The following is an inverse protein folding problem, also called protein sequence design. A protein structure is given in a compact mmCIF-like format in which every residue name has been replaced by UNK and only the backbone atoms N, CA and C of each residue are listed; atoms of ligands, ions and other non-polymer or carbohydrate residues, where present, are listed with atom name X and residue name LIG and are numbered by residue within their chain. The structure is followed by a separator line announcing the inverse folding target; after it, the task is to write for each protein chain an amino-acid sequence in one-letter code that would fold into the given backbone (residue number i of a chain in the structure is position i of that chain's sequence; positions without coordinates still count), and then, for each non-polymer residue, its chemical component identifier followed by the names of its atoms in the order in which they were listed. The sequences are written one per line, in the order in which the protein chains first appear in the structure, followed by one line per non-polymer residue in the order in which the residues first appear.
data_IF_414076718976
#
_entry.id   IF_414076718976
#
_cell.length_a   1.000
_cell.length_b   1.000
_cell.length_c   1.000
_cell.angle_alpha   90.00
_cell.angle_beta   90.00
_cell.angle_gamma   90.00
#
_symmetry.space_group_name_H-M   'P 1'
#
loop_
_entity.id
_entity.type
_entity.pdbx_description
1 polymer ?
#
# COMPACT_ATOMS: atom_id res chain seq x y z
N UNK A 1 -14.92 27.78 3.95
CA UNK A 1 -16.50 27.59 4.23
C UNK A 1 -16.36 26.02 3.38
N UNK A 2 -15.84 25.69 2.54
CA UNK A 2 -16.00 24.56 1.95
C UNK A 2 -15.67 23.32 2.30
N UNK A 3 -14.74 23.33 3.96
CA UNK A 3 -14.53 22.29 4.90
C UNK A 3 -15.57 22.04 5.35
N UNK A 4 -16.35 22.57 5.94
CA UNK A 4 -17.74 22.39 7.00
C UNK A 4 -19.00 22.20 5.87
N UNK A 5 -18.93 22.76 4.66
CA UNK A 5 -20.11 22.15 3.76
C UNK A 5 -19.86 20.90 3.58
N UNK A 6 -18.90 20.32 3.38
CA UNK A 6 -18.35 18.76 3.27
C UNK A 6 -18.92 18.10 3.79
N UNK A 7 -18.14 18.40 5.41
CA UNK A 7 -18.50 17.67 6.51
C UNK A 7 -19.78 17.50 6.74
N UNK A 8 -20.65 18.47 6.75
CA UNK A 8 -22.13 18.58 6.79
C UNK A 8 -22.59 17.59 6.01
N UNK A 9 -22.88 17.62 4.85
CA UNK A 9 -22.82 16.60 3.83
C UNK A 9 -22.57 15.27 4.21
N UNK A 10 -21.42 15.30 4.51
CA UNK A 10 -21.25 13.74 4.86
C UNK A 10 -22.12 12.99 6.23
N UNK A 11 -21.91 14.21 6.88
CA UNK A 11 -23.18 13.78 8.39
C UNK A 11 -24.45 13.44 8.07
N UNK A 12 -25.11 13.98 7.11
CA UNK A 12 -26.42 13.94 6.83
C UNK A 12 -26.64 12.35 5.42
N UNK A 13 -25.59 12.10 4.44
CA UNK A 13 -25.30 11.12 4.07
C UNK A 13 -25.12 9.75 4.68
N UNK A 14 -24.17 10.09 5.87
CA UNK A 14 -24.29 8.78 6.88
C UNK A 14 -25.46 8.14 7.87
N UNK A 15 -26.23 9.61 8.50
CA UNK A 15 -27.85 9.21 8.78
C UNK A 15 -28.54 8.87 8.06
N UNK A 16 -28.92 9.45 6.93
CA UNK A 16 -29.56 9.16 5.92
C UNK A 16 -29.40 7.16 5.35
N UNK A 17 -27.84 6.56 5.00
CA UNK A 17 -27.98 5.14 5.11
C UNK A 17 -28.00 4.22 6.42
N UNK A 18 -28.14 5.08 7.67
CA UNK A 18 -28.18 4.29 8.63
C UNK A 18 -29.72 4.38 9.28
N UNK A 19 -30.92 5.12 8.86
CA UNK A 19 -32.15 5.33 8.73
C UNK A 19 -32.24 4.59 7.78
N UNK A 20 -32.19 4.51 6.60
CA UNK A 20 -32.41 3.66 5.61
C UNK A 20 -32.29 2.01 5.69
N UNK A 21 -30.79 1.87 6.14
CA UNK A 21 -30.75 -0.11 6.59
C UNK A 21 -31.56 -0.21 8.01
N UNK A 22 -32.37 0.62 8.64
CA UNK A 22 -32.63 0.79 10.15
C UNK A 22 -34.30 0.47 9.44
N UNK A 23 -34.77 1.59 8.28
CA UNK A 23 -35.89 1.35 7.78
C UNK A 23 -36.52 -0.33 6.78
N UNK A 24 -35.12 -0.76 5.87
CA UNK A 24 -35.05 -2.07 5.85
C UNK A 24 -35.34 -3.18 6.81
N UNK A 25 -34.60 -2.72 7.95
CA UNK A 25 -35.33 -4.34 8.78
C UNK A 25 -36.23 -4.09 9.79
N UNK A 26 -36.87 -3.01 9.46
CA UNK A 26 -38.10 -3.16 10.45
C UNK A 26 -39.24 -2.69 9.61
N UNK A 27 -40.36 -3.32 9.05
CA UNK A 27 -41.83 -3.39 8.39
C UNK A 27 -42.41 -2.87 9.71
N UNK A 28 -42.21 -1.55 9.96
CA UNK A 28 -43.06 -1.06 11.79
C UNK A 28 -43.35 0.65 10.48
N UNK A 29 -44.68 0.35 10.10
CA UNK A 29 -45.43 1.18 10.10
C UNK A 29 -45.23 2.43 10.87
N UNK A 30 -44.16 3.73 10.76
CA UNK A 30 -44.12 4.66 11.79
C UNK A 30 -45.24 5.38 10.85
N UNK A 31 -45.91 6.03 11.73
CA UNK A 31 -47.13 7.70 11.45
C UNK A 31 -46.47 8.93 10.63
N UNK A 32 -46.67 8.95 9.60
CA UNK A 32 -46.97 10.69 9.43
C UNK A 32 -46.29 11.50 10.13
N UNK A 33 -46.80 11.78 11.80
CA UNK A 33 -46.45 12.56 12.94
C UNK A 33 -45.04 12.40 13.44
N UNK A 34 -44.82 10.92 13.34
CA UNK A 34 -43.24 10.59 14.12
C UNK A 34 -42.26 11.01 12.89
N UNK A 35 -42.51 10.92 12.10
CA UNK A 35 -41.80 11.78 11.04
C UNK A 35 -41.34 13.25 11.07
N UNK A 36 -42.80 14.10 11.17
CA UNK A 36 -42.86 15.46 11.54
C UNK A 36 -41.94 15.75 12.72
N UNK A 37 -41.77 15.20 14.15
CA UNK A 37 -41.26 15.16 15.24
C UNK A 37 -39.96 14.61 15.22
N UNK A 38 -39.45 13.84 14.10
CA UNK A 38 -38.10 13.76 14.39
C UNK A 38 -37.12 14.88 13.38
N UNK A 39 -38.17 15.31 12.40
CA UNK A 39 -38.04 16.48 11.64
C UNK A 39 -37.34 17.54 12.42
N UNK A 40 -38.29 17.78 12.74
CA UNK A 40 -38.26 19.42 13.62
C UNK A 40 -37.32 19.34 14.72
N UNK A 41 -36.89 17.85 15.55
CA UNK A 41 -35.81 17.77 16.87
C UNK A 41 -34.36 17.61 16.23
N UNK A 42 -34.13 17.67 14.55
CA UNK A 42 -32.99 17.34 13.95
C UNK A 42 -32.97 18.76 13.98
N UNK A 43 -33.54 20.01 13.34
CA UNK A 43 -33.67 20.98 12.84
C UNK A 43 -33.60 21.83 14.33
N UNK A 44 -34.04 21.87 15.34
CA UNK A 44 -33.99 22.54 16.42
C UNK A 44 -32.59 22.51 16.59
N UNK A 45 -32.46 20.95 16.61
CA UNK A 45 -30.41 20.55 17.09
C UNK A 45 -29.67 21.62 16.01
N UNK A 46 -30.03 21.55 15.30
CA UNK A 46 -29.18 22.14 13.81
C UNK A 46 -28.92 23.75 14.31
N UNK A 47 -29.85 23.84 14.52
CA UNK A 47 -30.43 25.79 14.90
C UNK A 47 -29.67 26.05 16.11
N UNK A 48 -29.66 24.94 17.39
CA UNK A 48 -29.10 25.29 18.63
C UNK A 48 -27.70 25.43 18.58
N UNK A 49 -26.84 24.85 17.69
CA UNK A 49 -25.27 24.38 17.17
C UNK A 49 -25.16 25.97 16.27
N UNK A 50 -25.57 26.06 15.49
CA UNK A 50 -26.24 27.67 14.64
C UNK A 50 -25.67 28.51 15.50
N UNK A 51 -26.60 28.45 17.03
CA UNK A 51 -26.33 30.07 17.28
C UNK A 51 -25.46 30.50 18.32
N UNK A 52 -25.26 28.68 18.76
CA UNK A 52 -24.04 28.65 20.30
C UNK A 52 -23.19 27.74 19.77
N UNK A 53 -22.26 28.00 18.68
CA UNK A 53 -20.82 27.38 18.65
C UNK A 53 -20.13 26.30 19.66
N UNK A 54 -20.45 27.09 21.08
CA UNK A 54 -19.69 26.30 22.23
C UNK A 54 -20.34 25.23 22.39
N UNK A 55 -21.84 25.28 22.15
CA UNK A 55 -22.16 24.10 22.45
C UNK A 55 -21.34 22.52 21.49
N UNK A 56 -21.14 22.97 20.14
CA UNK A 56 -20.55 22.11 19.15
C UNK A 56 -19.46 21.90 19.71
N UNK A 57 -18.46 22.57 20.66
CA UNK A 57 -17.24 22.05 21.34
C UNK A 57 -17.54 21.34 22.32
N UNK A 58 -19.16 21.19 23.31
CA UNK A 58 -18.90 20.89 24.27
C UNK A 58 -19.64 19.16 23.96
N UNK A 59 -20.31 19.05 22.44
CA UNK A 59 -20.97 17.66 22.36
C UNK A 59 -20.00 16.96 20.96
N UNK A 60 -18.55 17.81 20.58
CA UNK A 60 -17.49 16.94 19.98
C UNK A 60 -17.49 16.08 20.29
N UNK A 61 -17.34 14.84 20.73
CA UNK A 61 -16.60 14.06 21.18
C UNK A 61 -14.84 14.53 21.47
N UNK A 62 -14.69 15.08 22.98
CA UNK A 62 -13.35 15.25 23.24
C UNK A 62 -12.68 13.86 22.76
N UNK A 63 -11.87 15.10 21.23
CA UNK A 63 -10.26 13.73 21.02
C UNK A 63 -9.63 13.23 21.92
N UNK A 64 -10.27 12.56 22.36
CA UNK A 64 -8.92 11.77 23.64
C UNK A 64 -9.01 11.14 22.63
N UNK A 65 -7.95 11.63 21.85
CA UNK A 65 -6.92 11.13 21.14
C UNK A 65 -6.20 9.50 21.65
N UNK A 66 -6.63 8.29 21.21
CA UNK A 66 -5.99 7.63 22.30
C UNK A 66 -4.59 7.79 22.50
N UNK A 67 -4.21 7.44 23.64
CA UNK A 67 -2.88 6.99 23.93
C UNK A 67 -1.99 6.39 23.19
N UNK A 68 -2.13 6.35 22.00
CA UNK A 68 -1.29 5.24 21.18
C UNK A 68 0.08 5.44 22.10
N UNK A 69 0.70 4.44 22.18
CA UNK A 69 1.79 3.63 23.12
C UNK A 69 2.97 4.83 22.46
N UNK A 70 3.15 5.71 22.65
CA UNK A 70 4.66 6.32 21.95
C UNK A 70 5.99 5.43 22.04
N UNK A 71 6.03 4.87 21.13
CA UNK A 71 6.97 3.60 20.82
C UNK A 71 8.33 4.63 21.11
N UNK A 72 8.68 3.58 22.58
CA UNK A 72 10.28 3.96 23.07
C UNK A 72 11.47 3.38 22.36
N UNK A 73 11.96 4.64 21.15
CA UNK A 73 12.59 3.69 20.48
C UNK A 73 14.31 3.88 22.05
N UNK A 74 15.05 2.80 21.06
CA UNK A 74 16.45 2.59 21.28
C UNK A 74 17.14 3.92 21.56
N UNK A 75 18.33 4.59 22.66
CA UNK A 75 19.18 5.66 22.15
C UNK A 75 19.75 5.84 21.12
N UNK A 76 20.36 4.50 20.40
CA UNK A 76 20.69 4.72 19.30
C UNK A 76 19.77 5.10 17.85
N UNK A 77 18.84 4.44 18.27
CA UNK A 77 17.69 4.35 17.20
C UNK A 77 17.04 6.05 17.50
N UNK A 78 17.19 6.49 18.50
CA UNK A 78 16.62 7.40 18.46
C UNK A 78 17.15 9.25 18.28
N UNK A 79 18.59 8.89 18.15
CA UNK A 79 19.97 9.49 17.83
C UNK A 79 20.06 9.84 16.05
N UNK A 80 19.84 8.18 15.58
CA UNK A 80 19.99 8.27 14.09
C UNK A 80 18.33 8.85 13.58
N UNK A 81 17.73 8.63 14.66
CA UNK A 81 16.59 9.75 13.60
C UNK A 81 16.33 11.30 13.50
N UNK A 82 17.08 12.13 14.77
CA UNK A 82 17.43 13.10 15.08
C UNK A 82 18.46 13.51 13.96
N UNK A 83 19.33 13.00 13.75
CA UNK A 83 20.62 12.91 13.21
C UNK A 83 19.99 13.07 11.61
N UNK A 84 19.43 12.42 11.00
CA UNK A 84 18.88 11.92 9.95
C UNK A 84 17.41 13.37 9.84
N UNK A 85 16.87 14.00 10.62
CA UNK A 85 15.94 15.13 10.41
C UNK A 85 16.84 16.29 10.45
N UNK A 86 18.30 16.71 10.97
CA UNK A 86 18.94 17.41 10.97
C UNK A 86 19.57 17.63 9.77
N UNK A 87 19.77 16.79 9.42
CA UNK A 87 20.77 16.57 7.91
C UNK A 87 19.57 16.54 6.76
N UNK A 88 18.30 16.52 6.99
CA UNK A 88 17.34 16.50 6.08
C UNK A 88 16.98 18.30 5.76
N UNK A 89 16.60 18.60 7.46
CA UNK A 89 16.21 20.19 7.20
C UNK A 89 17.38 21.14 7.16
N UNK A 90 18.84 20.95 7.13
CA UNK A 90 19.77 21.49 6.54
C UNK A 90 19.58 21.33 4.88
N UNK A 91 19.72 19.68 4.60
CA UNK A 91 19.46 20.09 2.89
C UNK A 91 18.74 20.40 2.19
N UNK A 92 17.57 20.77 2.70
CA UNK A 92 16.24 21.40 2.16
C UNK A 92 16.49 23.22 2.27
N UNK A 93 17.07 23.39 3.75
CA UNK A 93 17.44 24.55 3.82
C UNK A 93 18.66 25.41 3.00
N UNK A 94 19.31 24.62 2.81
CA UNK A 94 20.75 25.46 1.94
C UNK A 94 19.91 25.25 0.40
N UNK A 95 18.75 24.69 0.10
CA UNK A 95 18.48 24.87 -1.38
C UNK A 95 16.91 25.56 -1.57
N UNK A 96 17.20 26.76 -0.29
CA UNK A 96 15.77 27.72 0.18
C UNK A 96 14.00 26.70 0.31
N UNK A 97 14.59 25.84 0.67
CA UNK A 97 13.40 25.15 0.51
C UNK A 97 13.08 24.54 2.15
N UNK A 98 11.69 24.71 2.60
CA UNK A 98 11.18 24.05 3.91
C UNK A 98 11.33 22.43 3.93
N UNK A 99 11.79 21.76 4.80
CA UNK A 99 11.23 20.29 5.52
C UNK A 99 9.74 19.88 4.81
N UNK A 100 9.57 19.43 4.25
CA UNK A 100 7.73 18.52 4.32
C UNK A 100 7.74 17.95 5.70
N UNK A 101 6.95 18.54 6.48
CA UNK A 101 6.25 17.51 7.48
C UNK A 101 5.63 15.93 7.16
N UNK A 102 6.67 15.10 8.38
CA UNK A 102 6.14 13.64 7.80
C UNK A 102 4.81 14.03 8.19
N UNK A 103 3.73 12.26 7.56
CA UNK A 103 2.58 11.99 7.65
C UNK A 103 3.03 10.93 8.97
N UNK A 104 4.26 10.17 9.31
CA UNK A 104 4.35 9.56 10.53
C UNK A 104 4.96 9.95 11.45
N UNK A 105 4.91 11.01 12.48
CA UNK A 105 6.08 11.62 13.35
C UNK A 105 6.26 10.67 14.19
N UNK A 106 6.04 9.24 14.65
CA UNK A 106 6.43 8.61 15.42
C UNK A 106 6.59 7.48 14.83
N UNK A 107 7.55 7.49 13.70
CA UNK A 107 8.19 6.20 13.51
C UNK A 107 9.02 4.66 13.73
N UNK A 108 9.09 4.76 15.01
CA UNK A 108 9.99 3.67 16.25
C UNK A 108 8.58 2.56 15.96
N UNK A 109 9.41 1.46 16.08
CA UNK A 109 8.28 0.54 16.61
C UNK A 109 8.26 0.58 18.08
N UNK A 110 6.47 0.21 18.22
CA UNK A 110 6.14 -0.20 19.68
C UNK A 110 7.22 -1.77 20.30
N UNK A 111 6.88 -2.00 21.23
CA UNK A 111 7.80 -3.42 21.94
C UNK A 111 6.93 -4.36 21.59
N UNK A 112 5.93 -4.46 21.30
CA UNK A 112 4.97 -5.32 20.87
C UNK A 112 5.44 -5.98 19.20
N UNK A 113 5.27 -4.69 18.59
CA UNK A 113 5.69 -4.78 16.97
C UNK A 113 7.07 -5.15 16.96
N UNK A 114 7.73 -4.43 17.53
CA UNK A 114 9.55 -5.29 17.62
C UNK A 114 9.20 -6.70 18.20
N UNK A 115 8.59 -7.20 18.83
CA UNK A 115 8.31 -8.75 19.27
C UNK A 115 7.86 -9.54 18.60
N UNK A 116 6.89 -9.02 17.75
CA UNK A 116 6.17 -9.51 16.55
C UNK A 116 7.12 -9.49 15.00
N UNK A 117 8.09 -8.88 14.80
CA UNK A 117 8.66 -8.58 13.68
C UNK A 117 10.22 -9.68 13.78
N UNK A 118 10.34 -9.81 15.46
CA UNK A 118 12.08 -10.57 15.76
C UNK A 118 12.09 -11.85 14.99
N UNK A 119 11.27 -12.48 14.15
CA UNK A 119 11.19 -13.56 13.10
C UNK A 119 11.76 -13.29 12.02
N UNK A 120 12.00 -12.00 11.38
CA UNK A 120 11.94 -11.55 10.34
C UNK A 120 13.98 -11.13 10.50
N UNK A 121 14.44 -10.85 11.94
CA UNK A 121 15.70 -10.50 12.47
C UNK A 121 16.81 -11.77 12.94
N UNK A 122 15.72 -12.85 13.30
CA UNK A 122 16.37 -14.18 13.70
C UNK A 122 16.78 -15.38 13.06
N UNK A 123 16.62 -15.28 11.62
CA UNK A 123 16.71 -16.45 10.86
C UNK A 123 18.29 -17.03 11.06
N UNK A 124 18.71 -17.85 11.35
CA UNK A 124 20.10 -18.36 11.03
C UNK A 124 20.55 -18.72 10.42
N UNK A 125 19.70 -18.75 9.07
CA UNK A 125 20.10 -18.70 7.60
C UNK A 125 20.86 -17.24 6.99
N UNK A 126 20.80 -16.46 7.43
CA UNK A 126 21.29 -15.06 7.19
C UNK A 126 20.72 -14.67 5.93
N UNK A 127 19.51 -14.85 5.28
CA UNK A 127 19.23 -14.13 3.85
C UNK A 127 18.88 -12.68 3.71
N UNK A 128 19.05 -12.06 2.88
CA UNK A 128 19.11 -11.05 2.31
C UNK A 128 18.00 -10.10 1.85
N UNK A 129 17.28 -9.44 2.22
CA UNK A 129 15.94 -8.62 1.65
C UNK A 129 16.20 -7.10 0.81
N UNK A 130 15.99 -7.39 -0.24
CA UNK A 130 16.34 -6.78 -1.78
C UNK A 130 15.19 -5.83 -1.68
N UNK A 131 15.68 -4.20 -1.17
CA UNK A 131 14.39 -3.12 -1.67
C UNK A 131 14.51 -2.68 -3.24
N UNK A 132 13.91 -2.53 -3.96
CA UNK A 132 13.91 -2.36 -5.18
C UNK A 132 12.52 -1.13 -5.35
N UNK A 133 12.96 0.21 -6.33
CA UNK A 133 12.37 0.94 -6.24
C UNK A 133 12.09 1.18 -7.70
N UNK A 134 11.08 2.44 -8.30
CA UNK A 134 10.70 2.94 -9.30
C UNK A 134 10.65 4.64 -8.33
N UNK A 135 11.39 5.44 -8.36
CA UNK A 135 10.84 6.74 -7.79
C UNK A 135 10.80 7.89 -8.93
N UNK A 136 9.70 9.06 -8.37
CA UNK A 136 9.81 10.08 -9.41
C UNK A 136 9.20 11.19 -8.69
N UNK A 137 9.84 12.42 -8.31
CA UNK A 137 9.01 13.58 -7.82
C UNK A 137 8.47 13.37 -6.79
N UNK A 138 9.24 12.55 -5.29
CA UNK A 138 8.65 12.49 -4.23
C UNK A 138 9.65 12.94 -2.70
N UNK A 139 10.07 14.39 -3.01
CA UNK A 139 10.31 15.14 -2.52
C UNK A 139 9.38 15.05 -1.12
N UNK A 140 8.32 15.14 -1.17
CA UNK A 140 7.52 15.93 0.06
C UNK A 140 7.32 14.27 0.84
N UNK A 141 7.34 13.00 0.14
CA UNK A 141 6.99 11.66 0.66
C UNK A 141 8.76 11.60 1.60
N UNK A 142 9.20 12.38 1.46
CA UNK A 142 11.40 11.91 1.94
C UNK A 142 11.26 11.81 3.47
N UNK A 143 11.15 12.15 3.97
CA UNK A 143 10.87 12.74 5.28
C UNK A 143 10.21 11.00 6.14
N UNK A 144 9.30 10.87 5.70
CA UNK A 144 8.53 9.06 5.60
C UNK A 144 9.47 7.98 5.55
N UNK A 145 9.99 8.23 3.83
CA UNK A 145 10.25 7.23 3.56
C UNK A 145 11.81 6.78 4.10
N UNK A 146 12.72 8.22 4.44
CA UNK A 146 13.81 7.70 5.14
C UNK A 146 13.51 7.21 6.33
N UNK A 147 12.68 7.96 7.10
CA UNK A 147 12.80 7.47 8.60
C UNK A 147 12.43 5.89 8.55
N UNK A 148 11.22 5.70 7.76
CA UNK A 148 11.15 3.97 7.19
C UNK A 148 12.10 3.53 7.12
N UNK A 149 13.07 3.22 6.40
CA UNK A 149 14.42 2.56 6.01
C UNK A 149 15.36 2.78 7.20
N UNK A 150 15.77 3.88 7.58
CA UNK A 150 15.92 3.50 9.31
C UNK A 150 15.33 3.15 10.36
N UNK A 151 14.50 2.71 10.59
CA UNK A 151 13.48 1.83 11.49
C UNK A 151 13.77 0.45 10.96
N UNK A 152 13.66 0.24 9.61
CA UNK A 152 13.38 -0.82 8.89
C UNK A 152 14.87 -1.63 8.95
N UNK A 153 15.88 -1.00 8.06
CA UNK A 153 17.39 -1.44 8.68
C UNK A 153 18.14 -1.62 10.27
N UNK A 154 17.45 -0.88 10.97
CA UNK A 154 18.11 -1.27 12.89
C UNK A 154 16.71 -2.39 13.21
N UNK A 155 15.98 -2.81 12.55
CA UNK A 155 15.01 -4.30 12.97
C UNK A 155 15.29 -5.02 12.46
N UNK A 156 15.99 -5.47 11.07
CA UNK A 156 16.29 -5.92 10.13
C UNK A 156 17.51 -6.81 10.69
N UNK A 157 18.78 -5.61 10.56
CA UNK A 157 20.23 -5.75 10.77
C UNK A 157 20.97 -4.84 9.68
N UNK A 158 21.63 -4.16 9.47
CA UNK A 158 22.07 -3.56 7.97
C UNK A 158 22.90 -4.71 7.32
N UNK A 159 23.72 -6.00 7.57
CA UNK A 159 24.07 -6.83 6.60
C UNK A 159 23.19 -8.12 6.21
N UNK A 160 22.00 -7.37 6.45
CA UNK A 160 20.90 -8.33 5.54
C UNK A 160 19.90 -7.04 5.01
N UNK A 161 19.88 -6.47 4.23
CA UNK A 161 19.78 -5.38 3.17
C UNK A 161 20.11 -5.34 2.50
N UNK A 162 20.01 -4.85 1.24
CA UNK A 162 20.39 -4.50 -0.23
C UNK A 162 19.26 -3.25 -0.60
N UNK A 163 19.86 -2.62 -1.73
CA UNK A 163 18.76 -1.64 -1.96
C UNK A 163 19.31 -1.11 -3.83
N UNK A 164 18.24 -1.08 -4.43
CA UNK A 164 18.34 -0.36 -5.90
C UNK A 164 17.42 -0.03 -6.04
N UNK A 165 17.83 1.51 -6.17
CA UNK A 165 16.64 3.01 -6.32
C UNK A 165 16.94 3.43 -7.47
N UNK A 166 15.80 3.19 -8.28
CA UNK A 166 15.98 3.76 -9.64
C UNK A 166 15.29 5.36 -9.51
N UNK A 167 15.74 6.65 -9.58
CA UNK A 167 15.12 7.82 -9.30
C UNK A 167 15.06 8.15 -11.16
N UNK A 168 13.96 8.30 -11.64
CA UNK A 168 13.38 8.81 -12.78
C UNK A 168 13.90 10.94 -12.90
N UNK A 169 14.17 11.39 -13.78
CA UNK A 169 14.50 12.69 -14.10
C UNK A 169 13.44 13.33 -12.94
N UNK A 170 13.16 13.86 -12.20
CA UNK A 170 13.31 14.40 -10.88
C UNK A 170 13.24 16.14 -11.28
N UNK A 171 12.47 16.90 -10.79
CA UNK A 171 12.38 18.46 -11.02
C UNK A 171 12.43 18.98 -9.73
N UNK A 172 12.31 18.02 -8.93
CA UNK A 172 12.27 18.40 -7.43
C UNK A 172 13.89 18.64 -6.63
N UNK A 173 13.80 18.11 -4.99
CA UNK A 173 14.97 17.59 -4.36
C UNK A 173 15.18 16.22 -4.58
N UNK A 174 14.47 15.54 -5.02
CA UNK A 174 14.75 14.07 -5.44
C UNK A 174 16.30 13.56 -5.34
N UNK A 175 16.38 13.70 -6.76
CA UNK A 175 17.85 13.10 -7.13
C UNK A 175 18.87 13.80 -5.98
N UNK A 176 18.84 14.94 -5.52
CA UNK A 176 19.74 15.47 -4.58
C UNK A 176 20.34 14.97 -3.29
N UNK A 177 18.83 14.65 -2.91
CA UNK A 177 18.39 14.03 -1.66
C UNK A 177 18.98 12.56 -1.73
N UNK A 178 19.11 12.06 -2.44
CA UNK A 178 19.53 10.55 -3.01
C UNK A 178 20.64 10.24 -2.65
N UNK A 179 21.41 11.33 -3.68
CA UNK A 179 23.18 11.36 -3.63
C UNK A 179 23.51 11.72 -2.38
N UNK A 180 22.95 13.13 -1.48
CA UNK A 180 23.81 13.87 -1.11
C UNK A 180 22.90 13.21 0.74
N UNK A 181 22.15 12.48 1.03
CA UNK A 181 21.50 12.47 2.24
C UNK A 181 21.03 10.44 2.11
N UNK A 182 20.05 10.10 1.47
CA UNK A 182 20.05 8.52 1.72
C UNK A 182 21.08 7.77 1.25
N UNK A 183 22.81 7.85 0.21
CA UNK A 183 23.58 6.92 0.22
C UNK A 183 24.14 6.93 1.35
N UNK A 184 24.69 8.24 1.66
CA UNK A 184 25.41 9.45 3.10
C UNK A 184 25.20 7.67 3.85
N UNK A 185 23.48 7.69 4.61
CA UNK A 185 22.82 7.45 5.96
C UNK A 185 22.67 5.74 5.51
N UNK A 186 22.69 5.08 4.04
CA UNK A 186 23.00 3.93 4.52
C UNK A 186 23.98 3.31 4.36
N UNK A 187 25.27 3.99 4.44
CA UNK A 187 26.47 3.46 4.78
C UNK A 187 26.77 3.58 6.28
N UNK A 188 26.51 4.63 6.99
CA UNK A 188 26.44 5.19 8.36
C UNK A 188 25.56 4.26 9.10
N UNK A 189 24.47 3.76 8.63
CA UNK A 189 24.06 2.70 8.84
C UNK A 189 24.90 0.86 8.71
N UNK A 190 25.61 1.42 8.46
CA UNK A 190 26.18 -0.06 8.51
C UNK A 190 26.08 -0.96 7.03
N UNK A 191 25.32 -0.35 6.32
CA UNK A 191 24.84 -1.40 4.52
C UNK A 191 25.95 -1.70 3.98
N UNK A 192 26.52 -2.49 3.47
CA UNK A 192 27.88 -2.93 2.77
C UNK A 192 27.63 -1.87 2.00
N UNK A 193 28.62 -1.64 0.94
CA UNK A 193 28.72 -0.18 0.48
C UNK A 193 28.17 -1.19 -1.58
N UNK A 194 28.80 -2.58 -1.46
CA UNK A 194 28.30 -3.65 -2.88
C UNK A 194 26.90 -3.57 -2.69
N UNK A 195 26.01 -3.57 -1.75
CA UNK A 195 24.52 -3.93 -1.42
C UNK A 195 23.67 -2.39 -1.61
N UNK A 196 24.22 -1.15 -2.21
CA UNK A 196 23.80 -0.12 -2.43
C UNK A 196 23.66 0.19 -3.84
N UNK A 197 22.64 -0.16 -4.59
CA UNK A 197 22.50 0.99 -5.64
C UNK A 197 21.53 2.06 -6.15
N UNK A 198 22.07 3.19 -6.11
CA UNK A 198 20.63 4.39 -6.19
C UNK A 198 21.86 4.62 -7.62
N UNK A 199 20.55 5.30 -9.00
CA UNK A 199 20.65 6.07 -9.58
C UNK A 199 19.84 7.19 -10.30
N UNK A 200 20.36 8.29 -10.32
CA UNK A 200 19.73 9.43 -10.12
C UNK A 200 19.79 10.05 -11.52
N UNK A 201 20.66 9.49 -12.63
CA UNK A 201 21.07 9.93 -13.47
C UNK A 201 20.18 9.36 -15.42
N UNK A 202 18.99 8.58 -14.63
CA UNK A 202 17.98 7.93 -15.71
C UNK A 202 17.65 8.95 -16.88
N UNK A 203 17.92 8.83 -18.17
CA UNK A 203 17.32 9.66 -18.92
C UNK A 203 15.79 9.71 -19.20
N UNK A 204 15.18 11.15 -19.28
CA UNK A 204 13.47 11.15 -19.60
C UNK A 204 13.42 10.25 -20.25
N UNK A 205 12.31 9.85 -20.12
CA UNK A 205 11.27 8.61 -21.15
C UNK A 205 10.11 9.82 -21.79
N UNK A 206 10.19 9.30 -22.70
CA UNK A 206 8.88 10.09 -23.74
C UNK A 206 7.60 8.85 -24.21
N UNK A 207 7.29 9.28 -22.95
CA UNK A 207 5.70 8.45 -22.71
C UNK A 207 4.80 8.37 -24.19
N UNK A 208 4.69 9.62 -25.10
CA UNK A 208 4.21 9.89 -26.22
C UNK A 208 4.27 8.69 -27.16
N UNK A 209 5.61 8.24 -27.34
CA UNK A 209 6.33 7.85 -28.27
C UNK A 209 6.52 6.39 -28.21
N UNK A 210 6.49 6.09 -26.47
CA UNK A 210 7.15 4.63 -25.86
C UNK A 210 6.10 3.66 -25.33
N UNK A 211 5.68 2.50 -25.44
CA UNK A 211 4.71 1.80 -24.84
C UNK A 211 4.72 1.90 -23.32
N UNK A 212 3.94 2.20 -22.77
CA UNK A 212 3.97 2.26 -21.69
C UNK A 212 4.35 0.98 -20.46
N UNK A 213 3.81 0.28 -21.12
CA UNK A 213 4.19 -1.30 -20.49
C UNK A 213 5.45 -1.69 -20.45
N UNK A 214 5.70 -1.49 -21.43
CA UNK A 214 7.36 -1.66 -22.33
C UNK A 214 8.35 -1.69 -21.22
N UNK A 215 8.17 0.03 -20.78
CA UNK A 215 8.58 1.24 -19.98
C UNK A 215 9.09 0.34 -18.55
N UNK A 216 8.34 0.49 -18.13
CA UNK A 216 8.09 0.26 -16.77
C UNK A 216 8.23 -1.39 -16.31
N UNK A 217 8.07 -2.11 -17.76
CA UNK A 217 8.48 -3.14 -17.28
C UNK A 217 10.11 -3.46 -17.41
N UNK A 218 10.61 -2.65 -18.28
CA UNK A 218 12.03 -2.18 -18.34
C UNK A 218 12.91 -1.95 -17.24
N UNK A 219 12.33 -0.83 -16.36
CA UNK A 219 12.83 -0.20 -15.54
C UNK A 219 12.56 -1.28 -14.68
N UNK A 220 11.05 -1.97 -14.24
CA UNK A 220 11.27 -2.93 -13.23
C UNK A 220 12.75 -3.87 -13.24
N UNK A 221 12.88 -4.21 -14.30
CA UNK A 221 13.64 -5.49 -14.45
C UNK A 221 15.17 -4.69 -14.22
N UNK A 222 15.24 -3.43 -14.62
CA UNK A 222 16.42 -2.81 -14.04
C UNK A 222 16.89 -2.74 -12.69
N UNK A 223 15.74 -2.21 -12.22
CA UNK A 223 15.62 -2.67 -10.06
C UNK A 223 16.08 -3.74 -9.54
N UNK A 224 15.70 -4.82 -10.43
CA UNK A 224 16.05 -5.91 -9.73
C UNK A 224 17.10 -7.17 -10.48
N UNK A 225 17.94 -5.94 -11.31
CA UNK A 225 19.13 -6.47 -12.07
C UNK A 225 19.94 -7.59 -11.61
N UNK A 226 20.38 -7.02 -9.95
CA UNK A 226 21.05 -7.11 -8.96
C UNK A 226 21.13 -8.73 -8.71
N UNK A 227 19.65 -9.36 -8.89
CA UNK A 227 19.61 -10.96 -8.40
C UNK A 227 20.16 -11.72 -9.43
N UNK A 228 20.17 -11.31 -10.71
CA UNK A 228 20.55 -12.48 -11.75
C UNK A 228 21.42 -11.77 -12.44
N UNK A 229 22.71 -10.85 -12.37
CA UNK A 229 23.73 -10.38 -12.66
C UNK A 229 24.43 -11.07 -11.93
N UNK A 230 24.37 -10.92 -11.03
CA UNK A 230 25.39 -11.53 -9.72
C UNK A 230 24.72 -12.70 -8.89
N UNK A 231 24.99 -13.92 -9.13
CA UNK A 231 24.74 -15.20 -8.88
C UNK A 231 24.48 -15.47 -7.27
N UNK A 232 25.44 -14.93 -6.94
CA UNK A 232 26.25 -15.35 -5.55
C UNK A 232 25.27 -14.23 -4.41
N UNK A 233 25.31 -13.14 -4.99
CA UNK A 233 24.27 -12.63 -4.45
C UNK A 233 22.57 -12.82 -4.68
N UNK A 234 22.39 -13.25 -5.81
CA UNK A 234 20.90 -13.27 -6.37
C UNK A 234 19.91 -14.86 -5.24
N UNK A 235 21.00 -15.89 -4.84
CA UNK A 235 20.60 -16.69 -4.34
C UNK A 235 21.02 -16.69 -2.10
N UNK A 236 21.48 -15.48 -2.51
CA UNK A 236 21.03 -15.00 -1.01
C UNK A 236 19.75 -14.23 -0.51
N UNK A 237 19.17 -13.90 -2.02
CA UNK A 237 18.19 -13.04 -1.32
C UNK A 237 17.37 -14.07 -0.89
N UNK A 238 16.19 -13.52 0.08
CA UNK A 238 15.00 -13.87 0.79
C UNK A 238 13.81 -13.76 0.34
N UNK A 239 14.02 -12.47 0.21
CA UNK A 239 12.43 -11.69 -0.17
C UNK A 239 12.90 -10.41 -1.03
N UNK A 240 12.05 -9.61 -2.10
CA UNK A 240 12.24 -8.59 -2.69
C UNK A 240 11.12 -8.01 -1.80
N UNK A 241 11.11 -6.46 -1.77
CA UNK A 241 10.71 -5.61 -1.50
C UNK A 241 10.81 -4.46 -2.68
N UNK A 242 9.14 -4.17 -3.21
CA UNK A 242 9.00 -3.37 -4.37
C UNK A 242 8.16 -2.21 -3.97
N UNK A 243 8.69 -1.30 -3.52
CA UNK A 243 7.57 -0.60 -3.90
C UNK A 243 7.53 0.77 -4.59
N UNK A 244 6.53 1.67 -4.74
CA UNK A 244 6.04 2.65 -5.60
C UNK A 244 6.50 4.10 -4.52
N UNK A 245 6.09 5.34 -5.63
CA UNK A 245 6.34 6.49 -4.37
C UNK A 245 5.12 6.44 -3.86
N UNK A 246 4.95 5.64 -2.79
CA UNK A 246 3.66 6.08 -1.67
C UNK A 246 4.08 6.39 -0.57
N UNK A 247 3.47 6.71 0.52
CA UNK A 247 4.05 7.07 2.07
C UNK A 247 3.74 6.15 2.42
N UNK A 248 4.95 5.84 3.01
CA UNK A 248 5.85 4.44 3.86
C UNK A 248 6.39 4.62 5.31
N UNK A 249 5.56 3.60 6.46
CA UNK A 249 6.08 3.83 7.22
C UNK A 249 6.80 2.31 7.38
N UNK A 250 8.03 1.89 8.57
CA UNK A 250 8.40 0.65 8.63
C UNK A 250 7.24 -0.40 9.28
N UNK A 251 6.76 -0.09 9.72
CA UNK A 251 5.45 -1.07 10.30
C UNK A 251 4.87 -1.77 8.80
N UNK A 252 4.73 -0.95 7.82
CA UNK A 252 3.82 -1.50 6.61
C UNK A 252 5.56 -2.30 5.84
N UNK A 253 6.11 -1.89 5.83
CA UNK A 253 7.57 -2.67 5.34
C UNK A 253 7.25 -4.45 5.96
N UNK A 254 7.37 -4.27 7.18
CA UNK A 254 7.76 -5.19 7.88
C UNK A 254 6.33 -6.25 8.54
N UNK A 255 5.34 -5.74 8.17
CA UNK A 255 4.15 -6.41 8.45
C UNK A 255 3.91 -7.33 7.25
N UNK A 256 4.16 -6.72 5.89
CA UNK A 256 4.40 -7.07 4.96
C UNK A 256 5.51 -8.36 5.04
N UNK A 257 6.86 -8.40 5.33
CA UNK A 257 7.77 -9.45 5.26
C UNK A 257 7.35 -10.37 6.41
N UNK A 258 6.54 -10.31 7.48
CA UNK A 258 6.50 -11.10 8.04
C UNK A 258 5.10 -11.98 7.61
N UNK A 259 4.33 -11.06 7.48
CA UNK A 259 3.06 -11.83 6.51
C UNK A 259 3.77 -13.03 5.19
N UNK A 260 4.19 -12.68 4.41
CA UNK A 260 5.16 -13.25 3.42
C UNK A 260 5.69 -14.24 4.04
N UNK A 261 6.50 -14.27 5.42
CA UNK A 261 7.42 -15.42 5.39
C UNK A 261 6.42 -16.22 6.22
N UNK A 262 5.88 -16.59 7.19
CA UNK A 262 4.40 -16.99 7.83
C UNK A 262 3.81 -18.10 6.96
N UNK A 263 3.26 -17.16 5.94
CA UNK A 263 2.32 -17.65 5.11
C UNK A 263 2.66 -18.26 4.12
N UNK A 264 4.22 -18.05 3.68
CA UNK A 264 4.99 -18.93 2.73
C UNK A 264 4.08 -18.63 1.31
N UNK A 265 4.36 -16.83 1.33
CA UNK A 265 3.52 -16.61 -0.04
C UNK A 265 4.49 -16.87 -1.08
N UNK A 266 4.42 -16.40 -2.67
CA UNK A 266 5.03 -16.30 -3.25
C UNK A 266 4.78 -14.92 -3.60
N UNK A 267 3.99 -13.83 -3.29
CA UNK A 267 3.86 -12.64 -3.71
C UNK A 267 2.63 -12.24 -2.12
N UNK A 268 2.98 -11.03 -1.56
CA UNK A 268 2.38 -10.38 -0.68
C UNK A 268 2.15 -9.02 -1.02
N UNK A 269 1.18 -8.37 -1.60
CA UNK A 269 0.47 -7.17 -1.69
C UNK A 269 -0.25 -5.93 -0.22
N UNK A 270 0.45 -4.99 -0.67
CA UNK A 270 -0.29 -3.83 0.31
C UNK A 270 -2.01 -3.55 0.37
N UNK A 271 -2.22 -2.75 0.20
CA UNK A 271 -3.24 -2.38 0.01
C UNK A 271 -3.08 -0.63 -0.06
N UNK A 272 -3.80 -0.37 -1.29
CA UNK A 272 -3.34 1.50 -1.98
C UNK A 272 -5.10 1.98 -2.56
N UNK A 273 -4.86 3.72 -1.86
CA UNK A 273 -5.97 3.97 -2.36
C UNK A 273 -5.81 5.68 -3.09
N UNK A 274 -6.17 6.01 -4.01
CA UNK A 274 -6.56 7.32 -4.42
C UNK A 274 -7.05 8.25 -3.90
N UNK A 275 -8.00 8.27 -3.28
CA UNK A 275 -8.85 8.92 -2.87
C UNK A 275 -9.55 7.89 -1.27
N UNK A 276 -10.05 8.36 -0.04
CA UNK A 276 -10.02 7.66 1.06
C UNK A 276 -11.91 8.32 0.97
N UNK A 277 -12.26 9.28 0.78
CA UNK A 277 -13.70 10.10 0.95
C UNK A 277 -13.76 10.60 -0.30
N UNK A 278 -14.70 10.51 -0.78
CA UNK A 278 -15.00 8.87 -1.25
C UNK A 278 -14.08 8.25 -1.24
N UNK A 279 -14.32 6.78 -1.15
CA UNK A 279 -12.97 5.50 -1.18
C UNK A 279 -13.05 5.42 -2.35
N UNK A 280 -11.80 4.96 -3.21
CA UNK A 280 -11.23 5.13 -3.72
C UNK A 280 -10.00 4.01 -4.00
N UNK A 281 -10.39 2.64 -4.26
CA UNK A 281 -8.81 1.81 -4.97
C UNK A 281 -8.09 2.29 -5.73
N UNK A 282 -7.19 2.40 -5.67
CA UNK A 282 -6.14 3.14 -6.84
C UNK A 282 -5.79 1.68 -7.60
N UNK A 283 -5.19 0.56 -7.21
CA UNK A 283 -5.05 -0.62 -8.40
C UNK A 283 -5.82 -1.29 -9.19
N UNK A 284 -7.02 -0.80 -9.62
CA UNK A 284 -7.91 -1.47 -10.06
C UNK A 284 -8.00 -2.11 -11.24
N UNK A 285 -6.79 -2.14 -11.81
CA UNK A 285 -6.44 -2.84 -13.02
C UNK A 285 -5.69 -4.38 -12.80
N UNK A 286 -5.01 -3.73 -11.31
CA UNK A 286 -4.32 -5.75 -11.64
C UNK A 286 -4.81 -6.35 -10.45
N UNK A 287 -5.27 -5.91 -9.68
CA UNK A 287 -6.08 -6.87 -8.38
C UNK A 287 -7.17 -7.48 -8.58
N UNK A 288 -7.34 -8.57 -8.63
CA UNK A 288 -8.22 -9.92 -9.02
C UNK A 288 -8.12 -10.78 -7.76
N UNK A 289 -9.53 -11.28 -7.75
CA UNK A 289 -9.75 -12.30 -6.54
C UNK A 289 -9.65 -13.49 -7.18
N UNK A 290 -9.30 -14.36 -6.34
CA UNK A 290 -8.75 -15.89 -6.41
C UNK A 290 -10.19 -17.12 -6.41
N UNK A 291 -11.68 -16.49 -6.29
CA UNK A 291 -12.78 -17.24 -5.94
C UNK A 291 -12.99 -17.38 -7.68
N UNK A 292 -13.25 -16.04 -8.16
CA UNK A 292 -13.44 -15.60 -9.39
C UNK A 292 -12.96 -15.23 -10.86
N UNK A 293 -11.75 -15.01 -10.12
CA UNK A 293 -11.09 -14.04 -11.43
C UNK A 293 -11.03 -12.59 -11.72
N UNK A 294 -12.34 -11.83 -10.98
CA UNK A 294 -12.76 -10.81 -11.12
C UNK A 294 -11.82 -9.84 -10.55
N UNK A 295 -12.30 -8.71 -11.30
CA UNK A 295 -11.57 -7.15 -10.28
C UNK A 295 -11.94 -7.19 -8.79
N UNK A 296 -11.06 -6.80 -7.76
CA UNK A 296 -11.64 -6.09 -6.19
C UNK A 296 -12.58 -5.31 -6.37
N UNK A 297 -12.85 -4.75 -7.83
CA UNK A 297 -13.72 -3.07 -7.83
C UNK A 297 -14.08 -3.19 -8.91
N UNK A 298 -15.79 -3.44 -9.43
CA UNK A 298 -16.33 -3.26 -10.73
C UNK A 298 -16.01 -1.68 -11.03
N UNK A 299 -15.56 -1.47 -12.27
CA UNK A 299 -15.56 -0.70 -12.97
C UNK A 299 -16.94 0.07 -13.22
N UNK A 300 -17.65 0.76 -13.13
CA UNK A 300 -18.68 1.36 -14.48
C UNK A 300 -18.24 2.03 -14.78
N UNK A 301 -19.34 2.09 -16.08
CA UNK A 301 -19.11 3.32 -16.48
C UNK A 301 -19.82 4.61 -16.39
N UNK A 302 -19.96 5.68 -16.19
CA UNK A 302 -18.55 6.01 -16.29
C UNK A 302 -17.91 5.78 -15.06
N UNK A 303 -16.60 5.71 -15.50
CA UNK A 303 -15.51 5.20 -14.70
C UNK A 303 -15.16 5.38 -13.02
N UNK A 304 -14.77 5.06 -12.17
CA UNK A 304 -14.22 5.34 -10.79
C UNK A 304 -15.34 6.28 -10.02
N UNK A 305 -16.14 5.17 -9.59
CA UNK A 305 -17.54 5.40 -8.55
C UNK A 305 -16.29 4.97 -6.92
N UNK A 306 -16.97 5.81 -6.27
CA UNK A 306 -16.64 5.54 -4.71
C UNK A 306 -16.48 3.80 -4.37
N UNK A 307 -15.40 2.84 -3.78
CA UNK A 307 -15.70 1.63 -3.53
C UNK A 307 -16.29 1.40 -2.13
N UNK A 308 -17.84 1.69 -2.28
CA UNK A 308 -18.92 1.10 -1.47
C UNK A 308 -18.89 0.11 -1.80
N UNK A 309 -18.35 -0.93 -3.02
CA UNK A 309 -18.70 -2.23 -2.99
C UNK A 309 -17.26 -2.26 -3.58
N UNK A 310 -16.60 -3.23 -2.49
CA UNK A 310 -15.49 -3.70 -2.79
C UNK A 310 -15.74 -5.20 -2.92
N UNK A 311 -14.98 -6.23 -3.74
CA UNK A 311 -15.14 -7.47 -3.77
C UNK A 311 -16.54 -7.91 -3.91
N UNK A 312 -17.82 -7.52 -5.13
CA UNK A 312 -18.52 -7.80 -5.17
C UNK A 312 -19.52 -9.02 -4.94
N UNK A 313 -18.52 -9.63 -5.96
CA UNK A 313 -18.47 -11.86 -5.88
C UNK A 313 -17.30 -12.23 -5.24
N UNK A 314 -17.08 -11.42 -4.21
CA UNK A 314 -15.87 -12.46 -2.89
C UNK A 314 -16.67 -12.20 -1.83
N UNK A 315 -17.86 -12.78 -1.34
CA UNK A 315 -17.68 -12.43 0.10
C UNK A 315 -17.09 -12.54 1.05
N UNK A 316 -16.27 -13.39 0.74
CA UNK A 316 -14.93 -14.13 1.68
C UNK A 316 -14.08 -13.17 1.64
N UNK A 317 -13.26 -12.61 0.62
CA UNK A 317 -12.40 -11.11 0.44
C UNK A 317 -12.68 -9.90 0.98
N UNK A 318 -13.76 -9.61 0.74
CA UNK A 318 -14.69 -8.89 1.83
C UNK A 318 -14.56 -8.96 3.21
N UNK A 319 -14.81 -9.96 3.83
CA UNK A 319 -14.99 -10.33 5.24
C UNK A 319 -13.38 -10.26 5.62
N UNK A 320 -12.55 -10.33 5.00
CA UNK A 320 -11.25 -10.78 5.64
C UNK A 320 -10.67 -8.83 4.92
N UNK A 321 -10.75 -8.34 4.04
CA UNK A 321 -10.26 -7.16 4.37
C UNK A 321 -11.24 -6.49 5.19
N UNK A 322 -12.44 -6.48 5.69
CA UNK A 322 -12.71 -5.80 6.75
C UNK A 322 -12.44 -6.34 8.06
N UNK A 323 -12.34 -7.28 7.97
CA UNK A 323 -11.35 -7.97 9.32
C UNK A 323 -9.41 -7.16 9.40
N UNK A 324 -9.25 -7.15 8.43
CA UNK A 324 -7.48 -6.82 8.23
C UNK A 324 -6.97 -7.76 8.38
N UNK A 325 -7.41 -9.15 7.92
CA UNK A 325 -6.84 -10.12 7.75
C UNK A 325 -6.21 -10.66 6.47
N UNK A 326 -5.51 -11.01 6.29
CA UNK A 326 -4.55 -11.42 5.05
C UNK A 326 -5.73 -12.30 4.40
N UNK A 327 -5.62 -12.42 2.99
CA UNK A 327 -6.49 -13.08 1.92
C UNK A 327 -5.73 -13.49 0.66
N UNK A 328 -5.76 -14.68 0.15
CA UNK A 328 -5.45 -14.90 -1.32
C UNK A 328 -6.25 -14.12 -1.78
N UNK A 329 -5.93 -13.88 -3.27
CA UNK A 329 -6.11 -13.05 -4.52
C UNK A 329 -5.14 -14.08 -5.74
N UNK A 330 -5.96 -13.90 -6.52
CA UNK A 330 -5.23 -14.31 -8.29
C UNK A 330 -3.74 -13.12 -8.28
N UNK A 331 -3.83 -12.12 -8.71
CA UNK A 331 -2.98 -11.24 -8.57
C UNK A 331 -3.69 -9.61 -7.74
N UNK A 332 -2.25 -8.96 -7.32
CA UNK A 332 -2.43 -8.00 -6.92
C UNK A 332 -0.94 -6.89 -6.94
N UNK A 333 -1.18 -5.40 -6.30
CA UNK A 333 0.59 -5.27 -6.64
C UNK A 333 0.12 -3.94 -5.42
N UNK A 334 -0.73 -2.99 -5.42
CA UNK A 334 -1.13 -2.18 -4.84
C UNK A 334 -0.28 -1.44 -3.58
N UNK A 335 0.83 -0.54 -4.72
CA UNK A 335 1.79 -0.02 -4.15
C UNK A 335 2.80 -0.43 -3.63
N UNK A 336 3.09 -1.55 -2.96
CA UNK A 336 3.66 -2.04 -2.09
C UNK A 336 3.59 -3.63 -2.50
N UNK A 337 5.21 -4.36 -3.19
CA UNK A 337 4.55 -5.47 -3.09
C UNK A 337 6.23 -6.32 -1.90
N UNK A 338 6.14 -7.23 -1.26
CA UNK A 338 7.19 -8.18 -1.40
C UNK A 338 6.98 -9.99 -1.92
N UNK A 339 8.27 -9.84 -2.61
CA UNK A 339 8.14 -11.67 -3.98
C UNK A 339 8.96 -12.64 -3.26
N UNK A 340 8.86 -13.45 -3.62
CA UNK A 340 9.94 -14.67 -3.70
C UNK A 340 11.18 -14.49 -4.50
N UNK A 341 12.31 -14.06 -4.71
CA UNK A 341 13.14 -13.96 -5.66
C UNK A 341 13.47 -15.53 -6.60
N UNK A 342 13.00 -16.69 -6.16
CA UNK A 342 13.36 -17.62 -6.83
C UNK A 342 12.36 -17.69 -8.12
N UNK A 343 11.26 -17.46 -8.51
CA UNK A 343 10.43 -17.32 -10.05
C UNK A 343 12.37 -16.07 -11.16
N UNK A 344 12.89 -15.41 -10.24
CA UNK A 344 13.45 -14.57 -10.91
C UNK A 344 14.63 -15.30 -11.56
N UNK A 345 14.97 -16.23 -11.00
CA UNK A 345 16.39 -17.07 -10.87
C UNK A 345 16.47 -18.28 -11.86
N UNK A 346 16.98 -18.73 -12.09
CA UNK A 346 17.27 -20.31 -13.41
C UNK A 346 17.06 -21.03 -12.47
N UNK A 347 15.93 -22.04 -12.82
CA UNK A 347 15.72 -22.24 -14.33
C UNK A 347 14.33 -21.46 -14.76
N UNK A 348 13.65 -20.83 -13.85
CA UNK A 348 12.58 -19.98 -14.31
C UNK A 348 12.86 -19.05 -15.31
N UNK A 349 13.64 -17.98 -15.07
CA UNK A 349 14.12 -17.07 -15.11
C UNK A 349 12.58 -15.67 -15.65
N UNK A 350 11.73 -15.97 -14.95
CA UNK A 350 10.78 -14.93 -14.93
C UNK A 350 11.41 -13.37 -15.13
N UNK A 351 10.40 -12.54 -15.63
CA UNK A 351 10.90 -11.02 -15.83
C UNK A 351 9.56 -10.19 -15.93
N UNK A 352 9.54 -8.83 -15.46
CA UNK A 352 8.96 -7.90 -16.31
C UNK A 352 8.54 -7.92 -17.30
N UNK A 353 7.64 -8.20 -17.74
CA UNK A 353 7.32 -8.05 -19.74
C UNK A 353 5.94 -7.35 -20.05
N UNK A 354 6.19 -7.14 -21.62
CA UNK A 354 4.98 -6.49 -21.76
C UNK A 354 3.84 -7.67 -22.14
N UNK A 355 2.70 -7.59 -22.53
CA UNK A 355 2.06 -9.35 -23.22
C UNK A 355 3.04 -9.71 -24.70
N UNK A 356 2.51 -10.56 -24.82
CA UNK A 356 2.88 -11.36 -26.18
C UNK A 356 1.41 -11.19 -27.45
N UNK A 357 1.71 -10.31 -27.40
CA UNK A 357 0.21 -10.07 -28.44
C UNK A 357 -0.12 -11.06 -30.21
N UNK A 358 1.23 -11.44 -30.50
CA UNK A 358 1.39 -12.71 -31.69
C UNK A 358 0.60 -13.97 -31.00
N UNK A 359 1.03 -13.97 -29.70
CA UNK A 359 0.10 -15.63 -29.36
C UNK A 359 -1.49 -15.01 -28.65
N UNK A 360 -1.63 -13.39 -28.77
CA UNK A 360 -2.82 -13.41 -28.49
C UNK A 360 -3.02 -13.23 -26.83
N UNK A 361 -1.88 -13.12 -25.82
CA UNK A 361 -2.16 -12.75 -24.55
C UNK A 361 -2.62 -11.50 -24.37
N UNK A 362 -3.99 -11.15 -23.56
CA UNK A 362 -4.57 -9.70 -23.63
C UNK A 362 -3.28 -8.60 -23.08
N UNK A 363 -3.28 -7.46 -23.75
CA UNK A 363 -2.82 -6.51 -23.27
C UNK A 363 -2.69 -6.08 -21.58
N UNK A 364 -2.47 -6.74 -20.89
CA UNK A 364 -2.37 -6.42 -19.24
C UNK A 364 -1.13 -5.54 -18.62
N UNK A 365 -1.72 -4.88 -17.79
CA UNK A 365 -0.30 -4.50 -16.83
C UNK A 365 0.48 -5.49 -16.65
N UNK A 366 2.07 -5.06 -16.97
CA UNK A 366 3.09 -5.72 -16.23
C UNK A 366 2.88 -6.48 -15.03
N UNK A 367 2.57 -5.60 -14.29
CA UNK A 367 2.18 -5.99 -12.71
C UNK A 367 1.14 -7.30 -12.68
N UNK A 368 0.38 -7.29 -13.74
CA UNK A 368 -0.87 -8.69 -13.66
C UNK A 368 -0.05 -9.76 -14.90
N UNK A 369 1.19 -9.35 -15.82
CA UNK A 369 1.74 -10.58 -16.08
C UNK A 369 2.29 -11.07 -15.21
N UNK A 370 2.96 -10.57 -14.23
CA UNK A 370 3.97 -11.12 -13.45
C UNK A 370 3.39 -11.99 -12.55
N UNK A 371 2.19 -12.24 -11.79
CA UNK A 371 1.20 -12.81 -11.04
C UNK A 371 1.28 -13.74 -11.87
N UNK A 372 0.72 -13.87 -12.84
CA UNK A 372 0.19 -15.10 -14.24
C UNK A 372 1.74 -15.71 -14.28
N UNK A 373 2.80 -15.12 -14.51
CA UNK A 373 4.08 -15.87 -14.46
C UNK A 373 4.63 -16.39 -13.54
N UNK A 374 4.51 -16.29 -12.15
CA UNK A 374 4.29 -16.59 -10.94
C UNK A 374 3.36 -18.11 -10.82
N UNK A 375 1.58 -17.86 -11.05
CA UNK A 375 1.24 -18.90 -10.72
C UNK A 375 1.77 -19.94 -12.15
N UNK A 376 1.87 -19.90 -12.82
CA UNK A 376 2.38 -20.86 -14.09
C UNK A 376 3.89 -21.98 -13.73
N UNK A 377 4.79 -20.74 -13.11
CA UNK A 377 5.72 -21.64 -12.46
C UNK A 377 5.95 -21.96 -10.97
N UNK A 378 4.55 -21.91 -10.86
CA UNK A 378 4.18 -22.87 -9.17
C UNK A 378 4.13 -22.04 -8.21
N UNK A 379 4.56 -20.78 -8.51
CA UNK A 379 4.56 -20.24 -7.30
C UNK A 379 3.23 -18.75 -7.01
N UNK A 380 1.75 -18.93 -7.21
CA UNK A 380 0.77 -18.49 -7.13
C UNK A 380 0.25 -18.41 -5.78
N UNK A 381 0.77 -18.75 -4.96
CA UNK A 381 0.77 -18.00 -3.87
C UNK A 381 0.71 -16.47 -3.88
N UNK A 382 -0.21 -16.03 -3.70
CA UNK A 382 -0.39 -14.67 -4.09
C UNK A 382 -1.17 -14.19 -2.97
N UNK A 383 -1.29 -13.36 -1.98
CA UNK A 383 -2.05 -12.48 -1.05
C UNK A 383 -2.07 -11.25 -0.70
N UNK A 384 -2.93 -10.44 -0.07
CA UNK A 384 -3.23 -8.89 -0.26
C UNK A 384 -3.00 -9.42 1.97
N UNK A 385 -2.19 -8.20 2.63
CA UNK A 385 -2.80 -8.13 3.37
C UNK A 385 -2.90 -6.69 3.67
N UNK A 386 -4.52 -6.83 4.46
CA UNK A 386 -5.33 -5.30 4.44
C UNK A 386 -5.05 -4.79 5.29
N UNK A 387 -4.06 -5.19 6.56
CA UNK A 387 -3.92 -3.81 7.53
C UNK A 387 -2.71 -3.19 6.95
N UNK A 388 -1.86 -3.51 5.88
CA UNK A 388 -0.97 -2.33 5.34
C UNK A 388 -1.62 -1.48 4.45
N UNK A 389 -2.38 -0.39 4.36
CA UNK A 389 -2.73 0.63 3.50
C UNK A 389 -1.92 1.82 3.30
N UNK A 390 -1.98 2.13 1.94
CA UNK A 390 -1.12 3.06 1.53
C UNK A 390 -1.68 4.25 0.70
N UNK A 391 -0.77 5.22 0.42
CA UNK A 391 -1.63 5.98 -0.23
C UNK A 391 -0.46 6.98 -0.83
N UNK A 392 -0.93 7.56 -2.40
CA UNK A 392 0.40 8.66 -3.00
C UNK A 392 0.58 9.96 -2.76
N UNK A 393 -0.88 10.08 -2.30
CA UNK A 393 -1.27 11.62 -2.01
C UNK A 393 -0.53 11.84 -0.26
N UNK A 394 -0.75 12.92 0.10
CA UNK A 394 -0.12 13.53 1.91
C UNK A 394 -1.53 13.31 2.12
N UNK A 395 -2.66 14.26 1.61
CA UNK A 395 -3.62 14.14 2.56
C UNK A 395 -4.38 12.77 2.64
N UNK A 396 -4.58 12.12 2.01
CA UNK A 396 -5.25 10.53 1.69
C UNK A 396 -4.29 9.98 2.75
N UNK A 397 -2.84 9.94 2.89
CA UNK A 397 -2.28 9.48 3.11
C UNK A 397 -2.40 9.91 5.24
N UNK A 398 -2.48 11.04 5.07
CA UNK A 398 -2.87 11.46 6.67
C UNK A 398 -4.19 10.73 7.07
N UNK A 399 -5.62 11.05 6.15
CA UNK A 399 -6.56 10.33 6.29
C UNK A 399 -7.00 8.85 6.39
N UNK A 400 -5.82 8.35 6.07
CA UNK A 400 -6.02 6.26 5.77
C UNK A 400 -5.15 6.20 7.18
N UNK A 401 -4.27 6.61 7.78
CA UNK A 401 -3.55 6.59 8.78
C UNK A 401 -4.84 6.69 9.93
N UNK A 402 -5.37 7.64 9.94
CA UNK A 402 -6.34 7.91 10.57
C UNK A 402 -7.58 6.57 10.90
N UNK A 403 -8.05 6.41 9.91
CA UNK A 403 -9.12 5.15 10.01
C UNK A 403 -8.63 3.84 10.07
N UNK A 404 -7.54 3.72 9.49
CA UNK A 404 -7.01 2.58 9.97
C UNK A 404 -6.30 2.34 11.43
N UNK A 405 -6.04 3.41 11.67
CA UNK A 405 -6.00 3.68 13.89
C UNK A 405 -7.83 3.25 13.89
N UNK A 406 -8.66 3.53 13.17
CA UNK A 406 -9.70 3.90 14.19
C UNK A 406 -10.28 1.91 14.25
N UNK A 407 -10.28 1.23 12.81
CA UNK A 407 -10.63 0.35 12.65
C UNK A 407 -9.83 -0.92 13.19
N UNK A 408 -8.84 -0.52 13.50
CA UNK A 408 -7.64 -1.10 14.49
C UNK A 408 -7.88 -1.24 16.13
N UNK A 409 -8.75 -0.55 16.52
CA UNK A 409 -8.73 -0.13 17.80
C UNK A 409 -10.43 -0.67 17.40
N UNK A 410 -11.41 -0.72 16.87
CA UNK A 410 -12.43 -1.79 17.15
C UNK A 410 -12.55 -2.58 16.65
N UNK A 411 -11.15 -3.74 16.01
CA UNK A 411 -10.91 -5.12 16.01
C UNK A 411 -10.11 -5.60 17.42
N UNK A 412 -9.83 -4.34 18.22
CA UNK A 412 -9.24 -5.24 19.46
C UNK A 412 -7.69 -4.85 19.00
N UNK A 413 -7.03 -4.56 18.60
CA UNK A 413 -5.65 -4.42 17.83
C UNK A 413 -4.97 -3.56 19.67
N UNK A 414 -3.50 -4.04 19.56
CA UNK A 414 -2.94 -3.21 21.23
C UNK A 414 -1.60 -2.92 20.00
N UNK A 415 -1.43 -1.85 20.26
CA UNK A 415 -0.09 -1.15 20.29
C UNK A 415 0.46 -1.78 18.35
N UNK A 416 -0.35 -1.25 17.43
CA UNK A 416 -0.63 -1.98 16.13
C UNK A 416 0.00 -3.47 15.80
N UNK A 417 -1.08 -4.20 16.77
CA UNK A 417 -0.73 -6.14 16.62
C UNK A 417 -1.84 -6.48 16.81
N UNK A 418 -2.55 -7.35 16.13
CA UNK A 418 -3.93 -8.17 16.09
C UNK A 418 -3.98 -9.04 17.36
N UNK A 419 -4.95 -8.64 17.89
CA UNK A 419 -5.60 -9.48 19.20
C UNK A 419 -4.99 -11.00 18.63
N UNK A 420 -4.71 -11.45 19.64
CA UNK A 420 -4.47 -13.22 19.70
C UNK A 420 -5.88 -13.80 19.93
N UNK A 421 -6.17 -14.49 18.53
CA UNK A 421 -7.42 -15.56 18.57
C UNK A 421 -7.32 -17.20 18.71
N UNK A 422 -7.83 -17.16 19.88
CA UNK A 422 -7.69 -18.97 19.97
C UNK A 422 -6.30 -19.19 20.54
N UNK A 423 -5.32 -18.98 21.07
CA UNK A 423 -4.40 -18.97 21.82
C UNK A 423 -3.16 -18.82 20.70
N UNK A 424 -3.51 -18.41 19.65
CA UNK A 424 -2.48 -18.60 18.00
C UNK A 424 -2.51 -16.81 17.38
N UNK A 425 -1.19 -16.22 17.71
CA UNK A 425 -1.22 -15.21 16.98
C UNK A 425 -1.44 -15.03 16.09
N UNK A 426 -1.47 -16.11 15.12
CA UNK A 426 -2.42 -15.80 14.00
C UNK A 426 -1.92 -17.48 13.07
N UNK A 427 -3.15 -18.26 12.53
CA UNK A 427 -3.56 -19.29 12.08
C UNK A 427 -2.89 -20.36 10.64
N UNK A 428 -2.35 -18.94 10.07
CA UNK A 428 -2.01 -18.94 8.84
C UNK A 428 -2.84 -19.23 7.85
N UNK A 429 -3.03 -18.89 6.38
CA UNK A 429 -3.86 -18.88 5.41
C UNK A 429 -3.68 -19.95 4.44
N UNK A 430 -4.99 -20.72 4.13
CA UNK A 430 -5.13 -21.46 3.59
C UNK A 430 -5.18 -21.77 2.53
N UNK A 431 -4.06 -21.71 1.51
CA UNK A 431 -3.79 -21.88 0.23
C UNK A 431 -4.95 -22.59 -0.81
N UNK A 432 -5.61 -21.72 -2.40
CA UNK A 432 -6.08 -23.01 -2.89
C UNK A 432 -4.73 -22.90 -4.07
N UNK A 433 -4.58 -23.93 -4.14
CA UNK A 433 -3.41 -24.57 -5.22
C UNK A 433 -3.65 -24.24 -6.50
N UNK A 434 -5.15 -24.22 -7.09
CA UNK A 434 -5.70 -23.94 -8.71
C UNK A 434 -5.53 -22.49 -8.91
N UNK A 435 -5.30 -21.96 -9.62
CA UNK A 435 -6.06 -20.23 -10.21
C UNK A 435 -7.77 -20.39 -10.61
N UNK A 436 -8.35 -19.53 -10.44
CA UNK A 436 -9.76 -19.45 -11.49
C UNK A 436 -9.29 -19.45 -13.01
N UNK A 437 -10.45 -20.75 -13.28
CA UNK A 437 -10.41 -20.68 -14.86
C UNK A 437 -9.91 -20.08 -15.96
N UNK A 438 -11.02 -18.65 -15.90
CA UNK A 438 -10.80 -17.43 -16.25
C UNK A 438 -10.15 -16.11 -15.46
N UNK A 439 -9.29 -15.27 -16.12
CA UNK A 439 -9.62 -14.37 -15.31
C UNK A 439 -9.33 -12.65 -15.86
N UNK A 440 -10.29 -11.52 -15.22
CA UNK A 440 -10.86 -10.25 -16.12
C UNK A 440 -9.52 -9.78 -16.51
N UNK A 441 -9.58 -9.22 -17.37
CA UNK A 441 -8.59 -8.36 -18.55
C UNK A 441 -8.89 -7.36 -19.06
N UNK A 442 -8.46 -6.16 -18.14
CA UNK A 442 -8.20 -4.86 -18.88
C UNK A 442 -7.44 -4.32 -20.29
N UNK A 443 -7.33 -4.68 -21.51
CA UNK A 443 -6.29 -4.24 -22.30
C UNK A 443 -5.94 -3.36 -22.42
N UNK A 444 -4.37 -2.75 -22.04
CA UNK A 444 -4.11 -1.15 -21.96
C UNK A 444 -3.93 -1.31 -23.58
N UNK A 445 -4.74 -0.12 -24.10
CA UNK A 445 -4.70 0.81 -25.44
C UNK A 445 -2.98 0.80 -26.26
N UNK A 446 -2.87 0.24 -27.37
CA UNK A 446 -2.04 0.36 -27.72
C UNK A 446 -1.15 1.97 -28.39
N UNK A 447 -2.20 2.46 -28.68
CA UNK A 447 -1.45 4.14 -28.35
C UNK A 447 -2.05 4.50 -27.46
N UNK A 448 -0.66 4.82 -26.31
CA UNK A 448 -0.79 5.35 -25.24
C UNK A 448 -2.27 6.19 -24.63
N UNK A 449 -2.99 5.51 -24.78
CA UNK A 449 -4.01 6.35 -23.62
C UNK A 449 -5.00 7.55 -24.71
N UNK A 450 -4.87 8.17 -25.63
CA UNK A 450 -5.45 9.02 -26.40
C UNK A 450 -6.87 8.64 -26.92
N UNK A 451 -7.83 8.57 -26.47
CA UNK A 451 -9.41 8.41 -26.96
C UNK A 451 -9.95 6.86 -26.74
N UNK A 452 -9.16 6.34 -25.98
CA UNK A 452 -9.67 4.82 -25.48
C UNK A 452 -10.40 4.82 -23.92
N UNK A 453 -11.15 4.52 -23.76
CA UNK A 453 -11.65 4.07 -21.98
C UNK A 453 -11.12 2.86 -22.27
N UNK A 454 -9.91 2.51 -21.50
CA UNK A 454 -9.70 1.12 -21.29
C UNK A 454 -10.11 0.38 -20.77
N UNK A 455 -11.21 0.88 -19.98
CA UNK A 455 -12.13 0.06 -18.79
C UNK A 455 -13.43 -0.21 -19.62
N UNK A 456 -13.73 0.13 -20.83
CA UNK A 456 -14.80 -0.40 -22.00
C UNK A 456 -14.57 -1.59 -22.14
N UNK A 457 -13.56 -2.09 -22.55
CA UNK A 457 -13.11 -3.02 -23.27
C UNK A 457 -12.29 -4.14 -21.99
N UNK A 458 -12.88 -4.86 -20.84
CA UNK A 458 -12.83 -5.99 -20.68
C UNK A 458 -12.92 -7.69 -21.19
N UNK A 459 -12.31 -7.95 -21.25
CA UNK A 459 -12.46 -9.50 -21.83
C UNK A 459 -12.06 -10.52 -20.56
N UNK A 460 -12.45 -11.61 -20.59
CA UNK A 460 -12.35 -12.95 -19.57
C UNK A 460 -10.96 -13.52 -20.96
N UNK A 461 -10.25 -13.95 -19.87
CA UNK A 461 -9.22 -14.87 -20.26
C UNK A 461 -8.66 -16.11 -19.77
N UNK A 462 -7.64 -16.86 -20.10
CA UNK A 462 -7.10 -17.94 -19.38
C UNK A 462 -6.28 -17.09 -18.70
N UNK A 463 -6.17 -17.92 -17.21
CA UNK A 463 -4.96 -17.35 -16.46
C UNK A 463 -3.29 -16.74 -16.97
N UNK A 464 -2.92 -17.31 -18.04
CA UNK A 464 -2.08 -17.36 -18.97
C UNK A 464 -2.20 -18.02 -20.34
N UNK A 465 -1.19 -17.81 -20.87
CA UNK A 465 -1.02 -18.64 -22.42
C UNK A 465 -0.01 -20.04 -21.98
#
# INVERSE_FOLDING_TARGET
MDFLASYVAHIFTRGYYEARLLATRSRVLYSTRTRQIGVLFVSAFILLIWIDPRLYHSLAPKDVLPLVPVPVPSLLLNARLSDLNATLSEHYRSRGRSLPEPVFPYPALTGTQQTRYRLLSSDSEGGIYLFATLIRQVQDQIPDLLAALVVTVDTLGPKRVAFTFLEGPSDDLTPSVFNNVLQPLLHSLGVPSHRIRIITDSPAIDFGHANRIEVLANLRNEALQPLWQDPLFGTNIKSVVFFNDVYLKAEHILELLYMHQVNGAGVTAAWDWYKREPAYFYDVWVGKTIDTGDLFYPIPNPWWSPSEVLFPDSPRSLAAFQALEPFQVFCSWNGTVVMDPKPFLPPYNVRFRRSDRVKGECAASECSLICSDYWKDGFGRVQVVPSVQLAYERDVAIQTEYLMQNQRRELGWRDGVPPVRGGKLYKGLTWQNEPPEKIRCNPWPEKNGLGHNVWERTEWVAPWL
#
